data_IF_827054427861
#
_entry.id   IF_827054427861
#
_cell.length_a   1.000
_cell.length_b   1.000
_cell.length_c   1.000
_cell.angle_alpha   90.00
_cell.angle_beta   90.00
_cell.angle_gamma   90.00
#
_symmetry.space_group_name_H-M   'P 1'
#
loop_
_entity.id
_entity.type
_entity.pdbx_description
1 polymer ?
#
# COMPACT_ATOMS: atom_id res chain seq x y z
N UNK A 1 -18.32 -5.47 -16.98
CA UNK A 1 -17.70 -4.98 -16.72
C UNK A 1 -16.53 -5.04 -15.58
N UNK A 2 -15.53 -4.38 -16.04
CA UNK A 2 -13.90 -4.78 -15.38
C UNK A 2 -14.17 -3.76 -14.28
N UNK A 3 -13.19 -4.74 -13.37
CA UNK A 3 -13.28 -4.41 -11.10
C UNK A 3 -12.49 -2.76 -11.27
N UNK A 4 -11.97 -2.84 -12.22
CA UNK A 4 -11.56 -1.14 -12.61
C UNK A 4 -12.44 -0.22 -12.71
N UNK A 5 -13.14 0.06 -13.52
CA UNK A 5 -14.60 0.81 -14.44
C UNK A 5 -15.03 0.85 -13.13
N UNK A 6 -15.37 -0.21 -11.97
CA UNK A 6 -16.27 0.30 -11.00
C UNK A 6 -15.36 1.14 -9.59
N UNK A 7 -14.80 0.54 -10.03
CA UNK A 7 -14.01 1.69 -8.88
C UNK A 7 -13.40 3.04 -9.24
N UNK A 8 -13.30 3.24 -10.15
CA UNK A 8 -13.18 5.11 -10.79
C UNK A 8 -14.77 5.31 -10.82
N UNK A 9 -15.77 4.90 -11.48
CA UNK A 9 -16.89 5.39 -10.71
C UNK A 9 -17.30 5.92 -9.76
N UNK A 10 -16.90 4.92 -8.78
CA UNK A 10 -17.62 4.67 -7.37
C UNK A 10 -16.54 6.70 -6.34
N UNK A 11 -15.40 6.50 -6.99
CA UNK A 11 -14.95 7.56 -6.62
C UNK A 11 -15.19 8.66 -7.39
N UNK A 12 -15.79 8.94 -8.26
CA UNK A 12 -16.90 9.85 -9.28
C UNK A 12 -18.03 10.35 -8.78
N UNK A 13 -18.39 9.39 -8.09
CA UNK A 13 -19.62 9.75 -7.06
C UNK A 13 -20.03 10.06 -5.70
N UNK A 14 -19.13 10.46 -5.10
CA UNK A 14 -18.46 11.16 -3.93
C UNK A 14 -18.36 12.70 -4.04
N UNK A 15 -18.34 13.48 -5.01
CA UNK A 15 -18.31 14.74 -5.46
C UNK A 15 -19.64 15.32 -5.43
N UNK A 16 -20.69 14.50 -5.59
CA UNK A 16 -21.67 15.01 -5.82
C UNK A 16 -22.75 15.40 -4.58
N UNK A 17 -22.63 16.55 -4.32
CA UNK A 17 -23.89 16.77 -3.01
C UNK A 17 -23.89 16.87 -1.90
N UNK A 18 -22.23 17.89 -1.22
CA UNK A 18 -22.11 18.51 -0.11
C UNK A 18 -21.48 19.80 -0.69
N UNK A 19 -22.12 20.93 -0.01
CA UNK A 19 -21.47 22.41 -0.25
C UNK A 19 -21.20 22.01 1.45
N UNK A 20 -19.84 21.74 1.86
CA UNK A 20 -18.82 21.71 2.72
C UNK A 20 -18.30 23.23 2.86
N UNK A 21 -18.50 24.35 3.56
CA UNK A 21 -17.46 25.42 3.74
C UNK A 21 -15.85 24.70 3.81
N UNK A 22 -15.72 23.67 4.14
CA UNK A 22 -13.95 23.08 4.23
C UNK A 22 -13.70 22.12 3.21
N UNK A 23 -12.65 22.64 2.94
CA UNK A 23 -11.45 22.18 1.09
C UNK A 23 -11.54 20.70 2.03
N UNK A 24 -11.82 19.79 0.79
CA UNK A 24 -11.61 18.64 1.01
C UNK A 24 -10.49 17.63 -0.46
N UNK A 25 -9.85 16.77 -0.21
CA UNK A 25 -8.93 16.57 -0.78
C UNK A 25 -8.71 14.95 -1.41
N UNK A 26 -9.43 14.17 -2.44
CA UNK A 26 -8.97 13.53 -2.67
C UNK A 26 -7.92 12.69 -3.79
N UNK A 27 -6.92 12.02 -3.32
CA UNK A 27 -5.70 11.64 -3.89
C UNK A 27 -5.86 10.22 -4.45
N UNK A 28 -4.86 9.65 -5.48
CA UNK A 28 -4.76 8.68 -5.76
C UNK A 28 -3.30 8.48 -6.44
N UNK A 29 -2.62 7.80 -5.83
CA UNK A 29 -1.60 7.45 -6.10
C UNK A 29 -0.40 6.08 -6.23
N UNK A 30 0.93 5.88 -6.45
CA UNK A 30 1.73 4.11 -6.76
C UNK A 30 1.84 4.32 -5.23
N UNK A 31 2.21 3.59 -4.70
CA UNK A 31 2.93 2.72 -3.81
C UNK A 31 3.87 2.18 -3.99
N UNK A 32 5.15 1.90 -3.51
CA UNK A 32 6.09 0.94 -3.64
C UNK A 32 7.01 0.96 -2.43
N UNK A 33 7.09 -0.13 -1.61
CA UNK A 33 8.15 -0.88 -1.08
C UNK A 33 8.90 -1.96 -0.84
N UNK A 34 9.97 -1.96 -0.71
CA UNK A 34 11.13 -3.15 -0.08
C UNK A 34 10.76 -3.45 1.29
N UNK A 35 10.73 -5.13 1.42
CA UNK A 35 10.55 -5.89 2.15
C UNK A 35 11.75 -6.60 2.19
N UNK A 36 11.97 -6.41 4.00
CA UNK A 36 13.76 -7.02 4.22
C UNK A 36 13.59 -8.30 3.65
N UNK A 37 14.87 -8.71 3.05
CA UNK A 37 15.37 -9.85 2.36
C UNK A 37 14.31 -10.73 1.19
N UNK A 38 13.04 -9.86 0.97
CA UNK A 38 12.70 -10.40 -0.21
C UNK A 38 12.38 -8.93 -1.10
N UNK A 39 11.85 -9.38 -2.42
CA UNK A 39 11.49 -8.61 -3.26
C UNK A 39 10.40 -7.62 -2.77
N UNK A 40 10.79 -6.53 -3.68
CA UNK A 40 9.96 -4.74 -3.67
C UNK A 40 8.28 -5.31 -3.78
N UNK A 41 7.09 -4.65 -3.08
CA UNK A 41 6.44 -4.54 -3.36
C UNK A 41 5.13 -3.36 -4.09
N UNK A 42 4.62 -3.91 -4.98
CA UNK A 42 4.09 -2.42 -5.74
C UNK A 42 3.05 -2.23 -5.61
N UNK A 43 1.85 -1.31 -5.70
CA UNK A 43 0.52 -0.91 -6.07
C UNK A 43 0.11 0.53 -5.68
N UNK A 44 -1.10 0.53 -5.21
CA UNK A 44 -2.00 2.05 -5.08
C UNK A 44 -2.13 2.87 -3.61
N UNK A 45 -2.22 3.18 -3.38
CA UNK A 45 -2.78 4.30 -2.58
C UNK A 45 -3.72 5.26 -2.58
N UNK A 46 -4.64 5.51 -1.92
CA UNK A 46 -5.95 6.43 -1.52
C UNK A 46 -5.78 7.17 -0.76
N UNK A 47 -5.53 8.23 -0.34
CA UNK A 47 -5.95 9.34 0.70
C UNK A 47 -6.91 10.19 0.44
N UNK A 48 -7.60 10.44 0.94
CA UNK A 48 -8.28 11.72 1.61
C UNK A 48 -8.32 12.99 2.78
N UNK A 49 -7.99 13.81 2.50
CA UNK A 49 -8.10 14.96 3.54
C UNK A 49 -9.08 15.30 2.98
N UNK A 50 -9.44 15.98 4.66
CA UNK A 50 -10.75 16.88 5.65
C UNK A 50 -9.73 17.94 6.21
N UNK A 51 -10.10 19.35 5.42
CA UNK A 51 -9.58 20.67 6.08
C UNK A 51 -10.16 21.24 6.77
N UNK A 52 -9.69 21.37 8.08
CA UNK A 52 -10.83 22.63 8.96
C UNK A 52 -10.02 23.66 8.64
N UNK A 53 -11.44 24.86 9.56
CA UNK A 53 -11.02 26.08 9.27
C UNK A 53 -10.05 26.66 10.41
N UNK A 54 -8.77 26.06 9.98
CA UNK A 54 -6.92 26.44 10.92
C UNK A 54 -6.04 25.78 10.05
N UNK A 55 -5.25 25.48 10.03
CA UNK A 55 -4.07 25.12 9.41
C UNK A 55 -3.81 23.66 9.75
N UNK A 56 -4.60 23.35 10.55
CA UNK A 56 -5.00 21.48 10.80
C UNK A 56 -6.05 21.10 10.09
N UNK A 57 -5.28 20.01 9.78
CA UNK A 57 -6.22 18.94 8.53
C UNK A 57 -6.15 17.53 8.82
N UNK A 58 -7.36 16.69 8.59
CA UNK A 58 -6.89 15.19 9.60
C UNK A 58 -7.02 14.38 7.66
N UNK A 59 -6.30 13.49 7.68
CA UNK A 59 -5.63 12.43 6.65
C UNK A 59 -6.31 11.25 6.71
N UNK A 60 -7.36 10.58 5.82
CA UNK A 60 -7.10 8.89 5.88
C UNK A 60 -6.28 8.22 4.96
N UNK A 61 -5.90 7.19 4.86
CA UNK A 61 -4.89 7.03 3.43
C UNK A 61 -5.25 5.44 4.05
N UNK A 62 -5.23 5.04 2.62
CA UNK A 62 -5.66 3.29 2.20
C UNK A 62 -3.91 2.55 1.34
N UNK A 63 -3.46 1.63 2.31
CA UNK A 63 -2.75 1.29 0.54
C UNK A 63 -2.93 0.14 0.01
N UNK A 64 -2.79 -0.86 -0.88
CA UNK A 64 -2.73 -2.06 -1.13
C UNK A 64 -1.58 -1.85 -2.01
N UNK A 65 -0.49 -2.95 -1.64
CA UNK A 65 0.78 -3.41 -2.49
C UNK A 65 0.75 -4.95 -2.26
N UNK A 66 1.25 -5.49 -3.58
CA UNK A 66 1.48 -6.81 -4.26
C UNK A 66 2.95 -6.83 -4.38
N UNK A 67 3.37 -8.07 -4.26
CA UNK A 67 4.75 -8.50 -4.51
C UNK A 67 4.88 -10.40 -4.99
N UNK A 68 5.49 -10.60 -5.83
CA UNK A 68 6.11 -11.80 -5.44
C UNK A 68 7.55 -12.58 -6.36
N UNK A 69 8.07 -13.79 -5.52
CA UNK A 69 9.16 -13.96 -5.51
C UNK A 69 9.12 -15.38 -5.62
N UNK A 70 10.48 -15.97 -7.05
CA UNK A 70 10.45 -17.50 -7.14
C UNK A 70 11.86 -17.60 -7.11
N UNK A 71 12.24 -19.00 -6.32
CA UNK A 71 13.18 -19.76 -6.66
C UNK A 71 13.33 -20.79 -6.96
N UNK A 72 14.31 -21.48 -7.77
CA UNK A 72 14.35 -22.44 -8.48
C UNK A 72 15.68 -23.41 -8.29
N UNK A 73 15.33 -24.38 -7.94
CA UNK A 73 16.97 -25.10 -7.45
C UNK A 73 16.80 -26.82 -7.71
N UNK A 74 17.85 -27.25 -7.86
CA UNK A 74 17.84 -28.86 -8.17
C UNK A 74 17.76 -29.56 -6.77
N UNK A 75 17.81 -30.36 -6.44
CA UNK A 75 18.31 -31.33 -5.24
C UNK A 75 18.08 -32.84 -5.58
N UNK A 76 19.44 -33.11 -5.74
CA UNK A 76 20.08 -34.64 -6.67
C UNK A 76 18.96 -35.22 -7.57
N UNK A 77 19.11 -34.33 -8.39
CA UNK A 77 17.88 -34.40 -9.93
C UNK A 77 16.68 -34.35 -9.66
N UNK A 78 16.43 -33.90 -8.43
CA UNK A 78 14.20 -33.73 -8.64
C UNK A 78 15.14 -31.50 -8.65
N UNK A 79 13.52 -31.34 -9.55
CA UNK A 79 13.10 -29.56 -9.51
C UNK A 79 12.35 -29.29 -8.67
N UNK A 80 12.96 -28.47 -8.06
CA UNK A 80 12.13 -27.62 -6.87
C UNK A 80 12.12 -25.77 -7.08
N UNK A 81 10.54 -25.66 -7.13
CA UNK A 81 10.54 -24.34 -7.38
C UNK A 81 9.51 -23.64 -6.48
N UNK A 82 9.78 -23.00 -5.41
CA UNK A 82 8.97 -22.07 -4.50
C UNK A 82 8.92 -20.87 -5.08
N UNK A 83 7.20 -20.57 -4.91
CA UNK A 83 6.84 -18.93 -5.12
C UNK A 83 6.43 -18.95 -4.15
N UNK A 84 6.52 -17.54 -4.03
CA UNK A 84 5.80 -16.66 -2.29
C UNK A 84 5.64 -15.18 -3.22
N UNK A 85 3.99 -15.13 -2.68
CA UNK A 85 2.98 -14.41 -3.19
C UNK A 85 2.78 -13.12 -1.94
N UNK A 86 3.03 -11.99 -1.82
CA UNK A 86 2.87 -11.35 -0.52
C UNK A 86 1.98 -10.40 -0.70
N UNK A 87 1.23 -9.93 -0.02
CA UNK A 87 -0.25 -8.84 -0.61
C UNK A 87 0.04 -8.04 1.46
N UNK A 88 -0.07 -6.70 0.82
CA UNK A 88 0.40 -5.48 1.88
C UNK A 88 -1.09 -4.47 1.85
N UNK A 89 -1.99 -4.25 2.88
CA UNK A 89 -2.97 -3.55 2.83
C UNK A 89 -2.57 -2.47 4.31
N UNK A 90 -2.69 -1.83 3.77
CA UNK A 90 -2.49 -0.67 5.36
C UNK A 90 -4.00 0.52 5.26
N UNK A 91 -4.27 0.66 6.43
CA UNK A 91 -5.03 1.91 7.27
C UNK A 91 -4.18 2.55 7.78
N UNK A 92 -4.25 3.71 7.36
CA UNK A 92 -3.84 5.01 8.61
C UNK A 92 -4.74 5.87 8.43
N UNK A 93 -4.16 7.08 9.55
CA UNK A 93 -4.79 8.09 9.87
C UNK A 93 -4.33 9.21 10.59
N UNK A 94 -4.19 10.41 10.64
CA UNK A 94 -3.26 11.47 11.28
C UNK A 94 -3.38 12.68 11.07
N UNK A 95 -2.74 13.75 11.94
CA UNK A 95 -3.07 15.16 11.48
C UNK A 95 -1.85 15.52 10.46
N UNK A 96 -2.50 16.60 9.32
CA UNK A 96 -1.37 17.11 8.78
C UNK A 96 -1.67 18.71 8.60
N UNK A 97 -0.23 19.22 8.84
CA UNK A 97 -0.06 20.80 9.09
C UNK A 97 0.22 21.65 7.70
N UNK A 98 -0.55 22.79 7.56
CA UNK A 98 -0.39 23.80 6.75
C UNK A 98 0.64 24.87 6.75
N UNK A 99 1.64 24.41 6.03
CA UNK A 99 3.13 25.50 6.03
C UNK A 99 2.94 26.70 5.93
N UNK A 100 2.17 26.75 4.31
CA UNK A 100 2.06 27.72 3.28
C UNK A 100 0.66 27.46 2.52
N UNK A 101 0.07 28.44 1.92
CA UNK A 101 -0.87 27.78 0.84
C UNK A 101 -0.40 26.67 -0.18
N UNK A 102 0.95 26.40 -0.37
CA UNK A 102 0.82 25.44 -1.31
C UNK A 102 2.03 23.98 -0.77
N UNK A 103 2.16 24.09 1.13
CA UNK A 103 3.01 22.86 1.04
C UNK A 103 2.26 22.50 2.94
N UNK A 104 2.53 21.54 2.86
CA UNK A 104 1.85 20.95 3.80
C UNK A 104 1.98 19.59 4.27
N UNK A 105 2.77 19.19 5.77
CA UNK A 105 3.17 18.26 6.32
C UNK A 105 2.11 17.41 7.02
N UNK A 106 2.19 16.08 6.96
CA UNK A 106 1.25 14.81 7.81
C UNK A 106 2.07 13.81 8.11
N UNK A 107 1.80 13.34 9.48
CA UNK A 107 2.14 12.21 9.97
C UNK A 107 0.92 11.42 10.43
N UNK A 108 1.08 10.43 9.96
CA UNK A 108 -0.12 8.93 10.19
C UNK A 108 -0.01 7.88 10.97
N UNK A 109 -0.80 7.19 11.21
CA UNK A 109 -0.49 5.72 12.18
C UNK A 109 -1.47 5.41 12.00
N UNK A 110 -1.43 3.55 12.21
CA UNK A 110 -2.79 3.03 12.16
C UNK A 110 -2.55 1.30 12.24
N UNK A 111 -2.93 0.49 11.11
CA UNK A 111 -2.25 -0.55 11.04
C UNK A 111 -2.09 -0.89 9.52
N UNK A 112 -1.36 -2.50 9.09
CA UNK A 112 -0.70 -2.88 8.49
C UNK A 112 -1.02 -4.47 8.78
N UNK A 113 -1.60 -5.17 7.32
CA UNK A 113 -2.09 -6.33 7.34
C UNK A 113 -1.19 -6.86 5.91
N UNK A 114 -0.47 -7.62 6.15
CA UNK A 114 0.50 -8.63 5.70
C UNK A 114 -0.03 -9.96 5.26
N UNK A 115 0.13 -10.55 4.29
CA UNK A 115 -0.55 -11.79 3.69
C UNK A 115 0.88 -12.55 2.65
N UNK A 116 1.69 -13.62 3.52
CA UNK A 116 2.46 -14.11 2.42
C UNK A 116 2.03 -15.63 2.30
N UNK A 117 2.18 -16.15 1.07
CA UNK A 117 1.57 -17.49 0.73
C UNK A 117 2.69 -17.97 -0.29
N UNK A 118 3.36 -19.02 0.42
CA UNK A 118 4.68 -19.62 0.02
C UNK A 118 3.85 -20.95 -1.03
N UNK A 119 4.46 -21.50 -2.19
CA UNK A 119 3.75 -22.36 -2.79
C UNK A 119 5.29 -23.36 -2.97
N UNK A 120 5.36 -24.24 -3.29
CA UNK A 120 6.44 -25.37 -3.26
C UNK A 120 5.75 -26.44 -4.09
N UNK A 121 6.49 -26.90 -5.34
CA UNK A 121 6.10 -27.48 -6.34
C UNK A 121 7.50 -28.47 -6.08
N UNK A 122 7.44 -29.70 -6.59
CA UNK A 122 8.22 -31.12 -6.14
C UNK A 122 7.89 -31.92 -7.37
N UNK A 123 8.82 -32.13 -8.35
CA UNK A 123 9.06 -32.92 -9.40
C UNK A 123 9.90 -33.81 -9.14
N UNK A 124 9.69 -34.86 -9.18
CA UNK A 124 10.58 -36.31 -8.55
C UNK A 124 11.31 -36.25 -10.27
N UNK A 125 12.23 -36.34 -10.99
CA UNK A 125 12.82 -37.42 -12.34
C UNK A 125 12.87 -38.74 -12.43
N UNK A 126 12.28 -38.93 -10.80
CA UNK A 126 12.70 -40.68 -11.11
C UNK A 126 11.69 -41.26 -11.37
N UNK A 127 10.61 -40.68 -10.33
CA UNK A 127 9.29 -41.50 -10.29
C UNK A 127 8.07 -40.68 -10.39
N UNK A 128 8.15 -39.58 -11.79
CA UNK A 128 7.21 -39.26 -12.19
C UNK A 128 6.19 -38.73 -10.91
N UNK A 129 5.85 -38.63 -9.83
CA UNK A 129 5.82 -37.57 -8.92
C UNK A 129 5.94 -36.00 -8.72
N UNK A 130 4.52 -35.84 -8.16
CA UNK A 130 4.45 -33.82 -8.72
C UNK A 130 3.94 -34.11 -7.46
N UNK A 131 4.61 -33.35 -6.41
CA UNK A 131 4.50 -33.06 -4.94
C UNK A 131 3.53 -31.18 -4.90
N UNK A 132 2.71 -30.95 -3.98
CA UNK A 132 2.47 -29.52 -4.10
C UNK A 132 2.45 -29.35 -2.54
N UNK A 133 2.46 -28.59 -2.14
CA UNK A 133 2.81 -27.78 -0.33
C UNK A 133 2.72 -26.47 -0.69
N UNK A 134 1.35 -25.57 0.09
CA UNK A 134 1.31 -24.43 0.28
C UNK A 134 0.87 -23.98 1.55
N UNK A 135 1.70 -22.88 1.99
CA UNK A 135 1.93 -22.13 3.47
C UNK A 135 1.26 -20.90 3.00
N UNK A 136 0.56 -20.11 4.15
CA UNK A 136 -0.53 -19.40 4.14
C UNK A 136 0.41 -18.76 5.78
N UNK A 137 0.81 -17.51 5.44
CA UNK A 137 1.61 -17.14 6.61
C UNK A 137 0.57 -15.53 6.76
N UNK A 138 -0.01 -14.72 7.89
CA UNK A 138 -0.52 -13.50 7.65
C UNK A 138 -0.14 -12.72 9.18
N UNK A 139 -0.05 -12.03 9.13
CA UNK A 139 0.61 -10.65 10.20
C UNK A 139 -0.43 -9.18 10.28
N UNK A 140 -0.40 -8.97 11.32
CA UNK A 140 -1.48 -7.66 11.77
C UNK A 140 -0.18 -7.12 12.31
N UNK A 141 0.04 -5.49 12.11
CA UNK A 141 1.34 -4.97 12.94
C UNK A 141 0.66 -3.27 12.59
N UNK A 142 1.45 -2.43 13.85
CA UNK A 142 1.21 -1.03 13.46
C UNK A 142 2.19 -0.65 12.73
N UNK A 143 1.12 0.36 11.79
CA UNK A 143 1.94 0.92 11.00
C UNK A 143 2.00 2.35 11.37
N UNK A 144 2.58 3.29 10.47
CA UNK A 144 3.12 4.75 10.22
C UNK A 144 3.36 5.32 8.86
N UNK A 145 3.49 6.49 8.99
CA UNK A 145 3.99 7.17 7.53
C UNK A 145 3.76 8.82 8.22
N UNK A 146 4.66 9.57 7.21
CA UNK A 146 4.81 10.66 6.92
C UNK A 146 4.95 10.82 5.49
N UNK A 147 4.80 12.49 5.00
CA UNK A 147 4.96 13.21 4.30
C UNK A 147 4.80 14.32 4.05
N UNK A 148 4.77 14.98 2.40
CA UNK A 148 4.64 16.49 1.91
C UNK A 148 3.50 16.35 0.90
N UNK A 149 2.36 17.29 1.38
CA UNK A 149 1.44 17.27 0.36
C UNK A 149 1.47 18.59 -0.42
N UNK A 150 1.77 18.98 -1.76
CA UNK A 150 2.02 20.26 -2.58
C UNK A 150 1.08 20.71 -3.42
N UNK A 151 0.08 21.93 -2.71
CA UNK A 151 -0.66 21.99 -4.07
C UNK A 151 -0.09 22.94 -4.95
N UNK A 152 0.12 22.89 -6.05
CA UNK A 152 0.75 24.08 -7.02
C UNK A 152 -0.42 24.75 -7.63
N UNK A 153 -1.47 24.32 -7.69
CA UNK A 153 -2.61 25.29 -8.15
C UNK A 153 -3.97 24.93 -7.19
N UNK A 154 -5.25 25.71 -6.49
CA UNK A 154 -6.40 25.48 -5.89
C UNK A 154 -6.61 23.99 -6.11
N UNK A 155 -7.22 23.18 -7.12
CA UNK A 155 -7.38 22.49 -7.12
C UNK A 155 -6.94 20.79 -7.33
N UNK A 156 -5.20 21.19 -7.50
CA UNK A 156 -4.59 20.02 -7.76
C UNK A 156 -3.48 19.96 -6.49
N UNK A 157 -3.43 18.86 -5.99
CA UNK A 157 -2.77 17.87 -4.85
C UNK A 157 -1.96 17.20 -5.61
N UNK A 158 -0.14 16.96 -4.82
CA UNK A 158 0.65 16.18 -4.94
C UNK A 158 0.72 15.76 -4.09
N UNK A 159 0.96 14.38 -3.80
CA UNK A 159 1.45 14.00 -2.17
C UNK A 159 2.97 13.11 -2.42
N UNK A 160 3.81 13.26 -1.63
CA UNK A 160 5.35 12.29 -1.42
C UNK A 160 5.40 12.02 -0.04
N UNK A 161 5.21 10.45 -0.14
CA UNK A 161 5.14 9.97 0.88
C UNK A 161 6.38 8.96 1.64
N UNK A 162 6.00 8.47 2.62
CA UNK A 162 6.94 7.10 3.05
C UNK A 162 5.51 6.42 4.29
N UNK A 163 6.23 5.30 3.75
CA UNK A 163 5.02 4.58 4.89
C UNK A 163 5.86 3.49 5.30
N UNK A 164 5.84 2.95 6.68
CA UNK A 164 6.08 2.08 7.47
C UNK A 164 6.14 0.95 8.32
N UNK A 165 6.27 -0.22 8.65
CA UNK A 165 5.87 -1.19 9.02
C UNK A 165 6.89 -2.45 9.74
N UNK A 166 6.67 -3.22 10.85
CA UNK A 166 7.09 -4.53 10.78
C UNK A 166 5.87 -5.73 10.99
N UNK A 167 6.46 -6.18 9.85
CA UNK A 167 5.12 -7.47 9.66
C UNK A 167 6.14 -8.86 10.66
N UNK A 168 5.86 -9.90 11.38
CA UNK A 168 5.89 -10.84 12.49
C UNK A 168 5.25 -12.04 11.70
N UNK A 169 6.16 -12.83 10.37
CA UNK A 169 5.96 -13.76 9.68
C UNK A 169 6.72 -15.06 9.82
N UNK A 170 7.08 -15.57 11.18
CA UNK A 170 7.69 -16.18 11.53
C UNK A 170 9.25 -15.31 11.89
N UNK A 171 9.46 -14.61 12.21
CA UNK A 171 10.20 -13.62 12.05
C UNK A 171 10.13 -12.13 11.59
N UNK A 172 10.67 -10.72 12.39
CA UNK A 172 10.82 -9.90 11.99
C UNK A 172 10.96 -9.25 10.51
N UNK A 173 9.97 -8.66 9.79
CA UNK A 173 10.27 -8.40 8.34
C UNK A 173 10.11 -7.07 8.20
N UNK A 174 11.20 -6.07 7.98
CA UNK A 174 10.63 -4.43 7.94
C UNK A 174 10.31 -4.15 6.57
N UNK A 175 8.96 -3.42 6.83
CA UNK A 175 8.48 -3.67 5.08
C UNK A 175 8.32 -1.70 5.17
N UNK A 176 9.17 -0.68 4.29
CA UNK A 176 9.30 0.19 3.98
C UNK A 176 9.16 0.64 2.93
N UNK A 177 8.48 1.84 2.40
CA UNK A 177 7.77 2.24 0.95
C UNK A 177 7.97 3.68 0.98
N UNK A 178 7.73 4.08 -0.28
CA UNK A 178 7.38 5.56 -0.80
C UNK A 178 5.40 5.56 -1.63
N UNK A 179 5.22 6.22 -1.41
CA UNK A 179 3.86 7.12 -2.18
C UNK A 179 3.79 8.57 -3.01
N UNK A 180 3.73 8.07 -4.01
CA UNK A 180 3.44 8.62 -5.13
C UNK A 180 1.94 9.35 -5.55
N UNK A 181 1.45 10.74 -5.33
CA UNK A 181 0.12 10.63 -5.38
C UNK A 181 0.04 11.89 -6.16
N UNK A 182 -1.39 12.30 -6.73
CA UNK A 182 -2.10 13.11 -7.17
C UNK A 182 -3.61 13.02 -7.17
N UNK A 183 -4.13 14.28 -6.35
CA UNK A 183 -5.58 14.47 -6.10
C UNK A 183 -6.02 15.79 -6.74
N UNK A 184 -7.54 15.51 -6.53
CA UNK A 184 -8.59 17.00 -6.64
C UNK A 184 -8.58 17.37 -5.27
N UNK A 185 -8.74 18.65 -5.21
CA UNK A 185 -9.29 19.75 -4.05
C UNK A 185 -10.43 20.22 -4.36
N UNK A 186 -11.67 20.09 -3.83
CA UNK A 186 -12.97 20.52 -3.87
C UNK A 186 -13.47 21.21 -2.40
#
# INVERSE_FOLDING_TARGET
MNKISLAILLAFTMTSGATFANEQTLSLGYAHADVQNFNSLSGVNLQYRYELNSPLSIIGSFTYMQGDGSAQYYVANDFVKNDVDVKYYSVLAGPSYRINDYISLYALGGIAYVKATGTTKWINATLDYTGHYSLSEKSTSFAYGAGLMINPVENVSMTLGYEGTEADLNGNYAINGFVLGIGYRF
#
